data_IF_055014759461
#
_entry.id   IF_055014759461
#
_cell.length_a   1.000
_cell.length_b   1.000
_cell.length_c   1.000
_cell.angle_alpha   90.00
_cell.angle_beta   90.00
_cell.angle_gamma   90.00
#
_symmetry.space_group_name_H-M   'P 1'
#
loop_
_entity.id
_entity.type
_entity.pdbx_description
1 polymer ?
#
# COMPACT_ATOMS: atom_id res chain seq x y z
N UNK A 1 -5.16 6.87 -70.68
CA UNK A 1 -5.69 7.74 -69.16
C UNK A 1 -6.36 7.12 -68.60
N UNK A 2 -6.04 6.39 -67.94
CA UNK A 2 -6.57 5.46 -66.39
C UNK A 2 -6.56 6.74 -64.73
N UNK A 3 -7.46 6.99 -64.31
CA UNK A 3 -7.62 7.48 -63.52
C UNK A 3 -6.80 7.33 -62.16
N UNK A 4 -5.65 7.32 -61.12
CA UNK A 4 -5.68 6.74 -59.98
C UNK A 4 -6.28 7.62 -58.86
N UNK A 5 -7.91 6.30 -58.23
CA UNK A 5 -8.15 7.19 -56.74
C UNK A 5 -7.65 6.70 -55.71
N UNK A 6 -6.96 7.51 -55.36
CA UNK A 6 -6.38 7.59 -53.82
C UNK A 6 -7.21 7.01 -52.45
N UNK A 7 -6.75 5.92 -51.72
CA UNK A 7 -7.98 6.22 -50.59
C UNK A 7 -7.59 7.02 -49.62
N UNK A 8 -8.58 7.92 -49.08
CA UNK A 8 -9.06 8.62 -47.87
C UNK A 8 -7.93 7.76 -46.66
N UNK A 9 -7.40 8.58 -46.00
CA UNK A 9 -6.95 8.69 -44.76
C UNK A 9 -7.74 8.35 -43.77
N UNK A 10 -8.03 7.16 -43.26
CA UNK A 10 -8.70 7.21 -42.17
C UNK A 10 -7.95 7.35 -40.38
N UNK A 11 -8.65 8.93 -40.08
CA UNK A 11 -8.01 9.49 -39.02
C UNK A 11 -8.13 8.28 -38.05
N UNK A 12 -7.46 7.68 -37.11
CA UNK A 12 -7.28 6.79 -36.01
C UNK A 12 -7.77 8.01 -34.96
N UNK A 13 -9.24 7.82 -34.68
CA UNK A 13 -10.37 7.87 -33.56
C UNK A 13 -9.84 7.29 -32.19
N UNK A 14 -8.62 8.04 -31.46
CA UNK A 14 -8.38 7.82 -30.40
C UNK A 14 -8.85 7.98 -29.36
N UNK A 15 -10.14 7.10 -29.09
CA UNK A 15 -10.70 6.88 -28.00
C UNK A 15 -10.11 6.51 -26.92
N UNK A 16 -9.15 7.64 -26.01
CA UNK A 16 -8.52 7.07 -24.31
C UNK A 16 -9.44 6.75 -23.71
N UNK A 17 -9.75 4.89 -24.02
CA UNK A 17 -10.57 4.95 -23.08
C UNK A 17 -10.42 4.73 -21.28
N UNK A 18 -11.07 5.77 -20.93
CA UNK A 18 -10.69 6.11 -19.29
C UNK A 18 -10.86 4.32 -18.74
N UNK A 19 -10.11 4.02 -17.90
CA UNK A 19 -10.51 2.42 -17.37
C UNK A 19 -11.33 3.10 -16.28
N UNK A 20 -12.10 1.55 -16.43
CA UNK A 20 -13.04 0.74 -16.12
C UNK A 20 -13.50 1.39 -14.32
N UNK A 21 -14.01 2.12 -13.98
CA UNK A 21 -14.11 2.07 -12.43
C UNK A 21 -14.52 1.09 -11.79
N UNK A 22 -14.23 0.15 -10.88
CA UNK A 22 -15.26 -1.42 -10.59
C UNK A 22 -14.94 -0.39 -8.96
N UNK A 23 -16.28 -1.41 -8.05
CA UNK A 23 -15.94 -1.46 -6.66
C UNK A 23 -15.24 -2.54 -6.12
N UNK A 24 -14.69 -2.35 -5.05
CA UNK A 24 -13.79 -3.22 -4.44
C UNK A 24 -15.03 -4.31 -3.74
N UNK A 25 -14.89 -5.57 -4.30
CA UNK A 25 -16.09 -6.68 -3.78
C UNK A 25 -15.59 -7.03 -1.81
N UNK A 26 -14.70 -6.77 -1.84
CA UNK A 26 -14.45 -7.40 -0.25
C UNK A 26 -14.84 -5.85 0.87
N UNK A 27 -14.73 -4.80 -0.09
CA UNK A 27 -14.92 -3.41 0.85
C UNK A 27 -15.99 -2.45 0.39
N UNK A 28 -16.94 -2.81 0.16
CA UNK A 28 -18.55 -2.16 -0.13
C UNK A 28 -19.48 -2.12 0.65
N UNK A 29 -18.58 -1.22 2.17
CA UNK A 29 -20.06 -1.46 3.48
C UNK A 29 -21.16 -0.99 2.81
N UNK A 30 -22.15 -1.06 3.45
CA UNK A 30 -23.56 -0.71 3.57
C UNK A 30 -23.91 0.78 4.16
N UNK A 31 -23.15 0.01 5.24
CA UNK A 31 -23.32 1.67 6.12
C UNK A 31 -21.73 2.87 6.07
N UNK A 32 -21.37 2.28 5.17
CA UNK A 32 -20.43 2.57 4.75
C UNK A 32 -20.60 4.58 4.30
N UNK A 33 -20.20 5.30 4.79
CA UNK A 33 -20.02 6.75 4.52
C UNK A 33 -19.35 7.49 3.86
N UNK A 34 -18.45 7.13 2.88
CA UNK A 34 -17.55 7.72 2.10
C UNK A 34 -16.90 6.58 1.02
N UNK A 35 -16.96 6.82 0.35
CA UNK A 35 -16.16 6.38 -1.02
C UNK A 35 -14.48 6.35 -1.26
N UNK A 36 -13.34 5.91 -1.35
CA UNK A 36 -12.12 6.19 -1.75
C UNK A 36 -12.43 5.53 -2.96
N UNK A 37 -11.65 6.48 -4.04
CA UNK A 37 -10.86 5.87 -5.33
C UNK A 37 -9.95 5.96 -5.60
N UNK A 38 -9.20 5.17 -5.90
CA UNK A 38 -7.70 4.09 -5.71
C UNK A 38 -7.37 3.60 -7.15
N UNK A 39 -6.82 4.48 -7.83
CA UNK A 39 -6.58 3.86 -9.51
C UNK A 39 -8.07 3.87 -10.14
N UNK A 40 -7.87 2.99 -10.48
CA UNK A 40 -9.74 2.21 -11.30
C UNK A 40 -10.28 1.65 -10.38
N UNK A 41 -10.12 1.16 -8.97
CA UNK A 41 -11.16 0.98 -7.92
C UNK A 41 -11.68 1.82 -6.72
N UNK A 42 -13.04 1.30 -6.25
CA UNK A 42 -13.53 2.01 -5.61
C UNK A 42 -13.62 1.15 -3.77
N UNK A 43 -13.42 2.37 -2.59
CA UNK A 43 -13.62 1.62 -1.47
C UNK A 43 -14.93 2.19 -1.05
N UNK A 44 -15.75 1.78 -0.32
CA UNK A 44 -16.82 1.84 0.55
C UNK A 44 -16.66 2.09 2.00
N UNK A 45 -16.27 3.05 2.68
CA UNK A 45 -15.84 2.58 4.05
C UNK A 45 -16.26 3.56 5.15
N UNK A 46 -16.40 3.14 6.24
CA UNK A 46 -17.03 4.03 7.58
C UNK A 46 -15.92 5.45 7.24
N UNK A 47 -16.55 6.87 7.61
CA UNK A 47 -15.12 7.68 7.43
C UNK A 47 -15.12 7.82 9.05
N UNK A 48 -15.91 7.65 10.29
CA UNK A 48 -15.15 7.40 11.81
C UNK A 48 -14.04 6.33 11.78
N UNK A 49 -13.84 4.93 10.95
CA UNK A 49 -12.74 4.06 10.83
C UNK A 49 -11.40 4.69 10.66
N UNK A 50 -11.86 5.68 9.52
CA UNK A 50 -10.60 6.24 8.48
C UNK A 50 -10.11 7.52 9.93
N UNK A 51 -11.06 8.54 10.18
CA UNK A 51 -10.90 9.97 11.31
C UNK A 51 -10.31 9.01 12.58
N UNK A 52 -10.73 8.19 13.01
CA UNK A 52 -9.93 7.17 14.75
C UNK A 52 -8.39 6.81 13.87
N UNK A 53 -7.98 6.50 13.05
CA UNK A 53 -6.49 5.77 12.83
C UNK A 53 -5.84 7.06 11.89
N UNK A 54 -6.51 8.23 11.53
CA UNK A 54 -5.35 8.97 10.41
C UNK A 54 -6.05 10.43 10.86
N UNK A 55 -4.88 10.96 10.98
CA UNK A 55 -4.88 12.55 11.47
C UNK A 55 -5.23 13.56 10.02
N UNK A 56 -4.65 13.13 8.95
CA UNK A 56 -4.85 13.45 7.88
C UNK A 56 -6.68 13.12 7.44
N UNK A 57 -6.90 11.85 7.23
CA UNK A 57 -8.36 11.77 7.38
C UNK A 57 -9.23 12.20 7.91
N UNK A 58 -8.66 12.82 9.50
CA UNK A 58 -10.04 13.38 10.35
C UNK A 58 -9.47 14.56 9.99
N UNK A 59 -8.39 15.39 9.51
CA UNK A 59 -8.60 16.44 9.36
C UNK A 59 -9.15 17.14 8.04
N UNK A 60 -9.09 16.17 6.82
CA UNK A 60 -9.78 16.22 5.76
C UNK A 60 -11.41 16.22 5.89
N UNK A 61 -11.58 15.02 6.42
CA UNK A 61 -13.14 14.62 6.87
C UNK A 61 -13.79 16.19 7.90
N UNK A 62 -13.24 16.98 8.62
CA UNK A 62 -13.70 18.21 9.52
C UNK A 62 -13.97 18.95 8.67
N UNK A 63 -13.77 19.13 7.61
CA UNK A 63 -13.90 20.40 6.45
C UNK A 63 -15.17 20.11 5.69
N UNK A 64 -15.95 20.85 5.58
CA UNK A 64 -17.26 20.98 4.86
C UNK A 64 -16.80 20.75 3.49
N UNK A 65 -17.44 19.65 3.02
CA UNK A 65 -17.53 19.11 1.34
C UNK A 65 -17.92 20.17 0.93
N UNK A 66 -17.12 20.23 -0.77
CA UNK A 66 -17.69 21.76 -1.57
C UNK A 66 -18.84 20.84 -2.18
N UNK A 67 -20.45 21.48 -2.32
CA UNK A 67 -21.42 21.27 -2.54
C UNK A 67 -21.76 20.16 -3.86
N UNK A 68 -20.39 20.80 -4.77
CA UNK A 68 -20.55 20.07 -6.13
C UNK A 68 -19.41 18.63 -6.30
N UNK A 69 -19.15 18.25 -5.13
CA UNK A 69 -18.92 16.82 -5.56
C UNK A 69 -19.66 15.98 -5.37
N UNK A 70 -18.95 14.72 -6.42
CA UNK A 70 -19.86 13.60 -7.24
C UNK A 70 -19.85 12.95 -5.77
N UNK A 71 -21.20 12.50 -6.04
CA UNK A 71 -21.88 12.12 -4.70
C UNK A 71 -21.59 10.07 -5.16
N UNK A 72 -21.38 9.03 -4.43
CA UNK A 72 -21.78 7.59 -5.23
C UNK A 72 -22.78 6.95 -3.92
N UNK A 73 -24.16 6.71 -4.31
CA UNK A 73 -24.94 6.21 -3.31
C UNK A 73 -25.56 7.25 -1.95
N UNK A 74 -25.06 8.47 -2.42
CA UNK A 74 -25.13 9.31 -1.33
C UNK A 74 -23.75 9.70 -0.45
N UNK A 75 -22.49 8.85 -0.70
CA UNK A 75 -21.42 9.22 0.31
C UNK A 75 -20.15 10.04 -1.15
N UNK A 76 -19.95 10.80 -0.54
CA UNK A 76 -18.82 11.97 -0.98
C UNK A 76 -17.62 11.01 -1.23
N UNK A 77 -16.83 11.48 -2.68
CA UNK A 77 -16.07 10.49 -3.07
C UNK A 77 -14.45 11.51 -3.12
N UNK A 78 -13.58 10.54 -2.61
CA UNK A 78 -12.33 11.08 -1.88
C UNK A 78 -10.99 10.43 -3.36
N UNK A 79 -10.85 10.94 -4.29
CA UNK A 79 -9.59 10.37 -4.89
C UNK A 79 -8.28 10.49 -4.66
N UNK A 80 -7.73 9.49 -4.28
CA UNK A 80 -6.50 9.21 -3.66
C UNK A 80 -5.48 8.76 -4.76
N UNK A 81 -5.15 9.85 -5.82
CA UNK A 81 -3.65 9.78 -6.52
C UNK A 81 -2.56 9.83 -6.03
N UNK A 82 -2.14 8.60 -6.75
CA UNK A 82 -0.21 8.34 -6.57
C UNK A 82 -0.14 7.18 -5.63
N UNK A 83 -1.56 6.25 -4.93
CA UNK A 83 -2.02 4.99 -4.53
C UNK A 83 -2.09 3.94 -5.15
N UNK A 84 -1.90 3.02 -4.89
CA UNK A 84 -1.97 1.59 -5.50
C UNK A 84 -3.47 0.85 -4.57
N UNK A 85 -4.43 0.37 -5.24
CA UNK A 85 -5.56 0.18 -5.30
C UNK A 85 -5.03 -1.38 -4.23
N UNK A 86 -3.99 -2.13 -4.56
CA UNK A 86 -3.59 -3.32 -3.39
C UNK A 86 -3.23 -2.83 -2.41
N UNK A 87 -2.54 -1.69 -2.17
CA UNK A 87 -2.10 -1.42 -1.24
C UNK A 87 -3.38 -0.65 -0.12
N UNK A 88 -4.07 -0.10 -0.39
CA UNK A 88 -5.11 0.06 0.17
C UNK A 88 -6.04 -1.02 0.48
N UNK A 89 -6.11 -2.39 -0.40
CA UNK A 89 -6.66 -3.63 -0.06
C UNK A 89 -5.57 -4.06 1.66
N UNK A 90 -4.70 -3.80 1.44
CA UNK A 90 -3.91 -4.79 2.78
C UNK A 90 -3.90 -4.01 3.82
N UNK A 91 -4.40 -2.35 3.75
CA UNK A 91 -4.31 -1.42 4.64
C UNK A 91 -5.57 -1.61 5.65
N UNK A 92 -6.39 -1.93 4.42
CA UNK A 92 -7.92 -2.23 5.11
C UNK A 92 -8.12 -3.36 5.60
N UNK A 93 -7.33 -4.34 5.50
CA UNK A 93 -6.93 -5.96 5.72
C UNK A 93 -6.40 -5.35 7.15
N UNK A 94 -5.92 -4.64 7.45
CA UNK A 94 -5.32 -4.61 8.99
C UNK A 94 -6.11 -3.50 9.84
N UNK A 95 -6.89 -2.35 8.63
CA UNK A 95 -7.98 -1.69 9.51
C UNK A 95 -9.35 -2.75 9.94
N UNK A 96 -9.95 -3.70 9.84
CA UNK A 96 -10.49 -4.39 9.34
C UNK A 96 -11.51 -4.34 11.11
N UNK A 97 -12.46 -4.07 11.67
CA UNK A 97 -12.87 -3.84 13.29
C UNK A 97 -12.96 -5.43 13.84
N UNK A 98 -13.03 -6.40 13.37
CA UNK A 98 -12.89 -7.51 13.28
C UNK A 98 -11.53 -8.21 13.24
N UNK A 99 -10.22 -7.33 13.31
CA UNK A 99 -8.97 -7.41 14.13
C UNK A 99 -8.39 -6.40 14.45
N UNK A 100 -8.01 -6.92 15.63
CA UNK A 100 -6.46 -6.02 16.26
C UNK A 100 -6.16 -5.27 15.31
N UNK A 101 -6.07 -3.80 15.48
CA UNK A 101 -5.74 -2.47 14.34
C UNK A 101 -4.20 -3.01 14.63
N UNK A 102 -3.35 -3.74 14.37
CA UNK A 102 -1.98 -4.38 14.38
C UNK A 102 -1.94 -5.28 13.50
N UNK A 103 -0.69 -4.88 12.87
CA UNK A 103 -0.32 -5.51 11.69
C UNK A 103 0.13 -6.88 12.64
N UNK A 104 -0.06 -8.16 11.79
CA UNK A 104 0.01 -9.67 12.25
C UNK A 104 1.47 -9.84 12.00
N UNK A 105 1.83 -10.70 12.98
CA UNK A 105 3.70 -11.04 13.33
C UNK A 105 4.00 -11.75 11.62
N UNK A 106 3.05 -12.51 11.54
CA UNK A 106 3.25 -13.37 10.16
C UNK A 106 2.56 -12.48 8.63
N UNK A 107 2.41 -11.55 8.96
CA UNK A 107 2.31 -10.31 7.29
C UNK A 107 3.05 -10.70 6.31
N UNK A 108 2.19 -10.33 5.28
CA UNK A 108 3.16 -10.89 3.86
C UNK A 108 4.55 -9.54 3.97
N UNK A 109 5.20 -9.48 2.93
CA UNK A 109 6.42 -8.75 2.58
C UNK A 109 5.41 -7.26 1.93
N UNK A 110 4.44 -8.04 1.05
CA UNK A 110 3.81 -7.03 0.53
C UNK A 110 2.86 -6.40 1.30
N UNK A 111 2.35 -7.18 2.42
CA UNK A 111 1.43 -6.63 3.63
C UNK A 111 2.08 -5.34 4.14
N UNK A 112 3.34 -5.59 4.65
CA UNK A 112 4.31 -5.12 5.52
C UNK A 112 4.53 -3.47 5.28
N UNK A 113 4.87 -3.56 3.57
CA UNK A 113 5.22 -2.56 3.00
C UNK A 113 4.14 -1.88 2.68
N UNK A 114 3.07 -2.07 2.16
CA UNK A 114 1.67 -1.45 1.99
C UNK A 114 1.23 -0.48 3.72
N UNK A 115 1.24 -1.16 4.41
CA UNK A 115 1.15 -0.62 5.91
C UNK A 115 1.98 0.43 5.92
N UNK A 116 3.53 0.43 5.80
CA UNK A 116 4.80 1.40 6.31
C UNK A 116 4.44 2.48 5.56
N UNK A 117 3.92 2.19 4.06
CA UNK A 117 4.11 3.24 2.97
C UNK A 117 2.84 4.32 3.76
N UNK A 118 1.64 3.55 3.79
CA UNK A 118 0.08 4.44 3.86
C UNK A 118 0.29 4.65 4.95
N UNK A 119 0.75 4.31 6.08
CA UNK A 119 0.48 4.24 7.73
C UNK A 119 1.60 5.92 7.35
N UNK A 120 2.28 6.04 6.84
CA UNK A 120 3.17 7.41 7.01
C UNK A 120 2.74 8.55 6.16
N UNK A 121 2.11 7.96 4.96
CA UNK A 121 1.47 8.95 4.24
C UNK A 121 -0.30 9.98 4.48
N UNK A 122 -0.36 9.14 5.68
CA UNK A 122 -1.50 9.77 6.47
C UNK A 122 -1.63 9.50 7.74
N UNK A 123 -0.07 9.63 8.30
CA UNK A 123 0.28 9.96 9.45
C UNK A 123 -0.89 8.98 10.19
N UNK A 124 -0.89 7.42 10.13
CA UNK A 124 -1.42 6.42 11.28
C UNK A 124 -0.79 6.01 11.77
N UNK A 125 -0.18 6.92 12.83
CA UNK A 125 0.85 6.53 13.57
C UNK A 125 1.17 5.08 14.60
N UNK A 126 -0.18 4.24 15.03
CA UNK A 126 -0.49 3.27 15.84
C UNK A 126 0.15 1.74 14.49
N UNK A 127 -0.73 1.96 13.76
CA UNK A 127 -0.77 1.01 12.74
C UNK A 127 1.04 1.56 12.12
N UNK A 128 1.87 2.57 11.98
CA UNK A 128 2.82 2.72 11.56
C UNK A 128 4.28 1.92 12.71
N UNK A 129 3.61 2.47 14.12
CA UNK A 129 4.31 2.20 15.28
C UNK A 129 4.54 0.45 15.38
N UNK A 130 3.00 -0.60 14.96
CA UNK A 130 2.94 -1.83 14.72
C UNK A 130 3.79 -1.97 14.03
N UNK A 131 3.95 -1.78 12.43
CA UNK A 131 4.39 -2.00 10.87
C UNK A 131 5.79 -2.34 11.57
N UNK A 132 6.37 -1.10 11.89
CA UNK A 132 7.56 -0.67 12.55
C UNK A 132 8.42 -1.93 13.26
N UNK A 133 7.86 -2.60 14.49
CA UNK A 133 8.08 -3.66 14.81
C UNK A 133 7.60 -4.58 14.71
N UNK A 134 7.20 -4.88 13.55
CA UNK A 134 6.98 -6.27 13.01
C UNK A 134 8.25 -6.57 12.01
N UNK A 135 8.91 -5.01 11.27
CA UNK A 135 9.65 -5.17 10.45
C UNK A 135 11.33 -5.46 11.39
N UNK A 136 11.53 -4.75 12.76
CA UNK A 136 12.34 -4.92 13.29
C UNK A 136 11.99 -6.28 14.02
N UNK A 137 11.31 -6.91 14.48
CA UNK A 137 11.67 -8.32 14.75
C UNK A 137 12.06 -9.67 13.46
N UNK A 138 12.02 -8.90 12.27
CA UNK A 138 12.59 -10.11 11.63
C UNK A 138 14.15 -9.23 11.35
N UNK A 139 14.59 -8.53 11.74
CA UNK A 139 15.73 -8.18 11.68
C UNK A 139 16.93 -9.56 12.51
N UNK A 140 17.38 -10.23 12.55
CA UNK A 140 18.09 -11.10 13.52
C UNK A 140 18.79 -9.93 14.22
N UNK A 141 18.83 -10.09 15.73
CA UNK A 141 19.52 -9.43 16.83
C UNK A 141 21.13 -9.63 16.98
N UNK A 142 21.21 -10.93 16.47
CA UNK A 142 22.92 -11.44 16.45
C UNK A 142 23.19 -12.38 15.50
N UNK A 143 24.72 -11.99 15.41
CA UNK A 143 24.88 -13.42 14.53
C UNK A 143 24.85 -14.52 14.79
N UNK A 144 24.89 -15.27 15.65
CA UNK A 144 24.12 -16.68 16.28
C UNK A 144 22.91 -17.42 15.28
N UNK A 145 21.56 -16.01 16.05
CA UNK A 145 20.56 -16.01 15.35
C UNK A 145 20.41 -16.44 13.94
N UNK A 146 21.33 -15.65 13.01
CA UNK A 146 20.84 -15.55 11.34
C UNK A 146 22.12 -17.17 11.03
N UNK A 147 22.62 -17.48 11.53
CA UNK A 147 23.47 -18.49 10.86
C UNK A 147 22.64 -19.88 11.46
N UNK A 148 21.77 -19.99 12.24
CA UNK A 148 20.74 -20.80 12.63
C UNK A 148 19.56 -20.98 11.93
N UNK A 149 19.19 -20.03 10.80
CA UNK A 149 18.52 -19.66 9.75
C UNK A 149 18.54 -18.64 8.40
N UNK A 150 19.17 -19.65 7.57
CA UNK A 150 20.19 -18.58 6.74
C UNK A 150 18.60 -18.51 5.42
N UNK A 151 17.67 -19.29 5.05
CA UNK A 151 16.19 -19.01 4.64
C UNK A 151 15.90 -17.66 5.27
N UNK A 152 15.66 -17.16 6.52
CA UNK A 152 14.92 -16.00 7.13
C UNK A 152 14.55 -16.35 8.42
N UNK A 153 13.43 -15.53 8.88
CA UNK A 153 13.60 -14.75 10.34
C UNK A 153 12.60 -15.94 11.25
N UNK A 154 12.04 -16.86 9.94
CA UNK A 154 11.10 -18.24 10.47
C UNK A 154 10.00 -17.39 10.78
N UNK A 155 9.58 -16.21 10.04
CA UNK A 155 8.50 -15.29 9.96
C UNK A 155 7.50 -15.20 8.48
N UNK A 156 8.39 -15.78 7.65
CA UNK A 156 8.20 -16.07 6.35
C UNK A 156 8.23 -14.56 5.29
N UNK A 157 9.29 -14.00 5.65
CA UNK A 157 10.22 -12.68 5.08
C UNK A 157 11.68 -13.19 4.84
N UNK A 158 12.18 -12.89 3.18
CA UNK A 158 13.56 -13.13 3.19
C UNK A 158 14.51 -11.78 3.79
N UNK A 159 15.66 -11.87 3.83
CA UNK A 159 16.53 -10.74 4.49
C UNK A 159 16.30 -9.75 2.65
N UNK A 160 15.99 -9.76 1.93
CA UNK A 160 15.73 -9.28 0.82
C UNK A 160 15.34 -8.21 0.64
N UNK A 161 13.57 -8.93 1.74
CA UNK A 161 12.46 -8.20 1.51
C UNK A 161 12.47 -7.12 2.55
N UNK A 162 13.09 -7.38 3.85
CA UNK A 162 13.39 -6.64 4.61
C UNK A 162 14.13 -5.45 4.14
N UNK A 163 15.49 -5.80 3.85
CA UNK A 163 15.96 -4.61 3.10
C UNK A 163 15.63 -3.80 2.03
N UNK A 164 14.50 -4.13 1.07
CA UNK A 164 14.00 -3.57 0.17
C UNK A 164 12.90 -3.10 0.62
N UNK A 165 11.95 -3.35 1.75
CA UNK A 165 11.13 -2.40 2.15
C UNK A 165 11.94 -1.18 3.10
N UNK A 166 12.93 -1.56 3.90
CA UNK A 166 13.22 -0.70 5.10
C UNK A 166 13.66 0.21 4.69
N UNK A 167 14.55 0.00 2.86
CA UNK A 167 14.99 0.95 1.98
C UNK A 167 13.96 1.90 1.39
N UNK A 168 12.28 1.06 1.01
CA UNK A 168 11.49 2.01 0.40
C UNK A 168 10.42 2.97 1.50
N UNK A 169 10.78 2.08 2.82
CA UNK A 169 9.84 3.31 3.78
C UNK A 169 10.73 3.75 4.64
N UNK A 170 11.72 4.05 4.51
CA UNK A 170 12.73 4.96 5.72
C UNK A 170 12.84 4.66 6.43
N UNK A 171 12.41 3.27 6.91
CA UNK A 171 13.28 2.42 8.04
C UNK A 171 14.69 2.64 8.60
N UNK A 172 15.57 3.01 8.55
CA UNK A 172 17.02 3.08 8.07
C UNK A 172 17.46 2.37 9.72
N UNK A 173 16.66 2.54 10.74
CA UNK A 173 17.21 1.72 11.89
C UNK A 173 17.05 -0.15 11.41
N UNK A 174 16.62 -0.44 10.68
CA UNK A 174 16.79 -1.87 10.23
C UNK A 174 17.85 -2.36 9.66
N UNK A 175 18.27 -0.99 8.93
CA UNK A 175 19.96 -1.41 7.62
C UNK A 175 21.04 -1.77 8.39
N UNK A 176 21.62 -1.20 9.21
CA UNK A 176 22.71 -1.66 9.63
C UNK A 176 23.31 -3.30 9.79
N UNK A 177 21.63 -3.77 10.33
CA UNK A 177 22.05 -5.53 10.73
C UNK A 177 21.98 -5.90 9.48
N UNK A 178 21.02 -5.48 8.59
CA UNK A 178 20.12 -6.22 7.05
C UNK A 178 22.36 -5.81 6.12
N UNK A 179 22.65 -4.88 5.89
CA UNK A 179 23.43 -4.58 5.51
C UNK A 179 24.62 -5.44 5.96
N UNK A 180 25.28 -4.98 7.05
CA UNK A 180 26.36 -6.29 7.71
C UNK A 180 26.00 -7.56 7.67
N UNK A 181 24.89 -7.86 7.45
CA UNK A 181 24.62 -9.30 6.98
C UNK A 181 25.07 -9.87 5.67
N UNK A 182 24.41 -8.40 4.45
CA UNK A 182 24.06 -8.92 3.59
C UNK A 182 25.92 -9.00 3.01
N UNK A 183 26.77 -7.91 3.31
CA UNK A 183 28.08 -7.99 3.63
C UNK A 183 28.76 -9.49 3.27
N UNK A 184 28.07 -10.29 4.58
CA UNK A 184 29.15 -11.49 4.58
C UNK A 184 28.39 -12.95 3.77
N UNK A 185 27.36 -12.38 3.80
CA UNK A 185 26.75 -13.72 2.37
C UNK A 185 27.50 -13.41 1.16
N UNK A 186 28.30 -12.72 0.74
CA UNK A 186 29.42 -12.86 -0.65
C UNK A 186 30.50 -12.33 0.05
N UNK A 187 31.35 -13.58 0.16
CA UNK A 187 32.59 -13.54 0.29
C UNK A 187 33.46 -13.25 -1.61
N UNK A 188 33.92 -12.04 -1.03
CA UNK A 188 34.68 -11.56 -2.36
C UNK A 188 36.11 -12.82 -2.86
N UNK A 189 35.28 -13.63 -3.11
CA UNK A 189 36.55 -14.46 -3.89
C UNK A 189 36.31 -13.71 -5.00
N UNK A 190 37.58 -12.99 -5.71
CA UNK A 190 38.21 -12.96 -6.52
C UNK A 190 38.45 -14.25 -7.36
N UNK A 191 37.92 -14.71 -8.42
CA UNK A 191 38.22 -15.66 -9.37
C UNK A 191 37.66 -15.57 -10.83
#
# INVERSE_FOLDING_TARGET
>A
MSTGRRPAKRARDQVSEAPEITRSPDYWLEDGSIVLQVESTQFRIAKTTLAKHSAVFQTMLSLPLPGDEPLIEGCPVVVLSGDSAVDWKHLLDVMHPKRSAFLPEHASADQLRAVLQLSKKYEMSELRQSAVEVLRSDCPATFDAYDKSPDGTGRGRSLRDIVAIARATGVYSALPVAFYLFSMSFTLEAR
#
